data_IF_241721857881
#
_entry.id   IF_241721857881
#
_cell.length_a   1.000
_cell.length_b   1.000
_cell.length_c   1.000
_cell.angle_alpha   90.00
_cell.angle_beta   90.00
_cell.angle_gamma   90.00
#
_symmetry.space_group_name_H-M   'P 1'
#
loop_
_entity.id
_entity.type
_entity.pdbx_description
1 polymer ?
#
# COMPACT_ATOMS: atom_id res chain seq x y z
N UNK A 1 26.49 -20.50 16.37
CA UNK A 1 25.85 -19.59 16.97
C UNK A 1 26.59 -18.30 16.14
N UNK A 2 26.57 -17.34 14.83
CA UNK A 2 26.93 -16.96 14.44
C UNK A 2 26.47 -15.14 14.87
N UNK A 3 27.96 -14.63 15.17
CA UNK A 3 27.26 -13.06 15.76
C UNK A 3 26.43 -12.45 14.68
N UNK A 4 25.36 -12.07 15.06
CA UNK A 4 24.07 -11.26 14.40
C UNK A 4 25.11 -9.93 13.79
N UNK A 5 26.27 -9.77 12.94
CA UNK A 5 27.09 -8.38 13.06
C UNK A 5 25.66 -7.25 11.77
N UNK A 6 25.49 -6.66 13.10
CA UNK A 6 24.24 -5.58 12.55
C UNK A 6 24.78 -4.77 11.30
N UNK A 7 25.27 -5.22 10.18
CA UNK A 7 25.84 -4.81 8.81
C UNK A 7 24.76 -3.13 8.64
N UNK A 8 25.48 -2.05 8.73
CA UNK A 8 25.17 -0.75 8.32
C UNK A 8 24.52 -0.70 7.49
N UNK A 9 24.42 -1.09 7.04
CA UNK A 9 24.39 -1.23 4.85
C UNK A 9 23.11 -1.36 4.88
N UNK A 10 22.52 -2.78 5.56
CA UNK A 10 21.21 -3.28 6.06
C UNK A 10 20.32 -2.26 6.51
N UNK A 11 20.76 -1.36 7.50
CA UNK A 11 20.29 -0.43 8.45
C UNK A 11 19.53 0.27 6.93
N UNK A 12 20.66 1.04 6.29
CA UNK A 12 20.26 2.45 5.03
C UNK A 12 18.78 1.57 4.38
N UNK A 13 19.05 0.53 4.05
CA UNK A 13 18.14 -0.39 3.11
C UNK A 13 16.82 -0.13 4.02
N UNK A 14 16.60 -0.65 4.84
CA UNK A 14 15.23 -1.18 5.88
C UNK A 14 14.54 0.50 5.92
N UNK A 15 16.03 1.34 6.68
CA UNK A 15 14.95 3.01 6.87
C UNK A 15 14.95 3.30 5.42
N UNK A 16 15.32 3.07 3.85
CA UNK A 16 14.94 3.50 2.85
C UNK A 16 13.76 2.67 2.86
N UNK A 17 13.20 1.62 2.98
CA UNK A 17 12.39 0.49 2.62
C UNK A 17 10.91 1.08 3.18
N UNK A 18 11.59 2.03 4.66
CA UNK A 18 10.48 2.23 5.37
C UNK A 18 9.97 3.70 5.34
N UNK A 19 11.10 4.55 4.54
CA UNK A 19 10.25 5.66 4.09
C UNK A 19 9.82 5.93 2.51
N UNK A 20 9.62 4.24 1.63
CA UNK A 20 9.43 4.08 0.48
C UNK A 20 7.60 3.90 0.97
N UNK A 21 7.36 3.39 1.91
CA UNK A 21 6.32 2.82 2.19
C UNK A 21 5.81 3.76 2.88
N UNK A 22 6.05 4.54 3.61
CA UNK A 22 5.01 5.99 4.04
C UNK A 22 5.11 6.91 2.78
N UNK A 23 6.03 7.25 2.02
CA UNK A 23 5.52 8.09 0.93
C UNK A 23 4.56 7.32 -0.06
N UNK A 24 5.05 6.03 -0.13
CA UNK A 24 3.76 5.30 -1.51
C UNK A 24 2.34 5.71 -0.67
N UNK A 25 2.21 5.55 0.42
CA UNK A 25 1.05 5.31 1.68
C UNK A 25 0.70 6.76 1.36
N UNK A 26 1.26 7.91 1.42
CA UNK A 26 1.09 9.68 1.38
C UNK A 26 0.11 9.72 -0.11
N UNK A 27 0.89 9.22 -1.42
CA UNK A 27 0.63 9.30 -2.97
C UNK A 27 -0.58 8.80 -2.83
N UNK A 28 -0.95 7.61 -2.23
CA UNK A 28 -2.18 7.10 -2.66
C UNK A 28 -3.81 7.77 -1.77
N UNK A 29 -3.22 8.18 -0.29
CA UNK A 29 -4.11 8.67 0.41
C UNK A 29 -4.07 10.22 0.42
N UNK A 30 -3.70 11.00 -0.15
CA UNK A 30 -3.97 12.29 -0.09
C UNK A 30 -4.45 12.78 -1.22
N UNK A 31 -4.56 12.19 -2.33
CA UNK A 31 -5.34 12.51 -3.55
C UNK A 31 -7.07 12.77 -3.31
N UNK A 32 -7.88 12.19 -2.76
CA UNK A 32 -8.97 13.11 -1.72
C UNK A 32 -8.87 14.30 -1.41
N UNK A 33 -7.62 14.35 -0.48
CA UNK A 33 -7.92 15.74 0.34
C UNK A 33 -6.98 16.85 -1.05
N UNK A 34 -6.72 16.51 -2.02
CA UNK A 34 -6.86 17.42 -3.18
C UNK A 34 -8.25 17.79 -4.14
N UNK A 35 -9.07 17.10 -4.21
CA UNK A 35 -10.13 17.46 -4.66
C UNK A 35 -10.06 15.73 -5.81
N UNK A 36 -9.53 14.97 -5.97
CA UNK A 36 -9.39 13.53 -7.05
C UNK A 36 -10.53 12.76 -6.82
N UNK A 37 -11.08 12.94 -5.11
CA UNK A 37 -12.26 11.90 -4.99
C UNK A 37 -12.72 13.03 -3.57
N UNK A 38 -13.30 12.49 -2.70
CA UNK A 38 -13.83 13.07 -1.36
C UNK A 38 -13.90 11.83 -0.32
N UNK A 39 -13.40 12.38 1.01
CA UNK A 39 -13.84 11.65 2.34
C UNK A 39 -15.12 12.32 2.74
N UNK A 40 -15.87 10.92 2.88
CA UNK A 40 -17.35 11.23 3.55
C UNK A 40 -17.67 10.40 4.81
N UNK A 41 -18.82 10.07 5.40
CA UNK A 41 -19.33 8.98 6.37
C UNK A 41 -19.19 8.09 5.84
N UNK A 42 -19.43 6.64 5.89
CA UNK A 42 -19.92 5.36 5.42
C UNK A 42 -20.74 4.72 6.38
N UNK A 43 -21.59 4.15 5.96
CA UNK A 43 -22.49 2.95 6.35
C UNK A 43 -23.79 4.16 7.34
N UNK A 44 -23.52 3.33 8.72
CA UNK A 44 -24.33 4.44 9.67
C UNK A 44 -23.68 5.56 10.09
N UNK A 45 -22.84 6.01 9.50
CA UNK A 45 -22.33 7.37 9.88
C UNK A 45 -21.42 7.77 11.11
N UNK A 46 -21.07 6.26 11.56
CA UNK A 46 -19.78 6.31 12.54
C UNK A 46 -18.42 6.05 12.36
N UNK A 47 -18.42 6.01 11.11
CA UNK A 47 -16.74 5.84 10.56
C UNK A 47 -16.63 6.74 8.55
N UNK A 48 -15.51 7.36 8.96
CA UNK A 48 -15.07 7.92 7.54
C UNK A 48 -14.10 7.09 6.43
N UNK A 49 -14.71 7.01 5.70
CA UNK A 49 -13.80 6.54 4.67
C UNK A 49 -13.88 7.38 2.55
N UNK A 50 -13.42 6.80 2.09
CA UNK A 50 -13.65 7.16 0.52
C UNK A 50 -14.83 6.91 0.24
N UNK A 51 -15.44 7.95 -0.44
CA UNK A 51 -16.77 8.29 -0.96
C UNK A 51 -17.39 6.74 -2.25
N UNK A 52 -17.47 6.01 -1.78
CA UNK A 52 -18.01 4.69 -2.48
C UNK A 52 -19.23 5.00 -3.51
N UNK A 53 -19.82 5.65 -3.18
CA UNK A 53 -21.36 5.99 -3.63
C UNK A 53 -21.75 7.07 -4.54
N UNK A 54 -20.49 7.68 -4.56
CA UNK A 54 -20.88 9.07 -5.61
C UNK A 54 -20.12 8.35 -6.71
N UNK A 55 -21.09 8.52 -7.91
CA UNK A 55 -20.78 7.88 -9.59
C UNK A 55 -20.53 8.83 -10.38
N UNK A 56 -19.09 9.68 -9.69
CA UNK A 56 -18.64 10.54 -10.65
C UNK A 56 -17.36 10.04 -11.49
N UNK A 57 -17.12 9.93 -12.79
CA UNK A 57 -15.75 9.61 -13.19
C UNK A 57 -14.13 9.86 -12.25
N UNK A 58 -14.35 10.54 -11.62
CA UNK A 58 -13.09 11.07 -10.93
C UNK A 58 -13.14 10.11 -9.45
N UNK A 59 -14.13 10.09 -8.88
CA UNK A 59 -14.50 9.07 -7.86
C UNK A 59 -14.12 7.62 -7.79
N UNK A 60 -15.03 7.35 -9.22
CA UNK A 60 -14.75 5.60 -9.65
C UNK A 60 -13.13 5.63 -10.09
N UNK A 61 -12.72 6.40 -11.20
CA UNK A 61 -10.99 6.19 -11.41
C UNK A 61 -10.40 6.05 -10.50
N UNK A 62 -10.44 6.93 -9.23
CA UNK A 62 -9.55 6.47 -7.93
C UNK A 62 -9.66 5.55 -7.17
N UNK A 63 -11.11 4.79 -6.94
CA UNK A 63 -11.49 3.85 -6.72
C UNK A 63 -10.77 2.54 -7.38
N UNK A 64 -10.81 2.57 -8.79
CA UNK A 64 -9.70 1.67 -9.35
C UNK A 64 -8.47 1.70 -9.03
N UNK A 65 -7.91 3.02 -9.28
CA UNK A 65 -6.41 3.22 -8.74
C UNK A 65 -6.12 2.61 -7.21
N UNK A 66 -7.09 2.91 -6.70
CA UNK A 66 -6.89 2.01 -4.95
C UNK A 66 -6.79 0.69 -5.09
N UNK A 67 -7.86 0.15 -5.52
CA UNK A 67 -7.77 -1.35 -5.69
C UNK A 67 -6.24 -1.67 -6.51
N UNK A 68 -5.64 -1.33 -7.61
CA UNK A 68 -4.88 -1.76 -8.46
C UNK A 68 -3.58 -1.40 -7.68
N UNK A 69 -3.42 -0.28 -7.26
CA UNK A 69 -2.20 0.01 -6.53
C UNK A 69 -1.69 -0.76 -4.96
N UNK A 70 -3.44 -0.48 -4.31
CA UNK A 70 -3.23 -0.57 -2.82
C UNK A 70 -3.85 -1.90 -2.82
N UNK A 71 -3.96 -2.65 -3.16
CA UNK A 71 -4.36 -4.31 -2.91
C UNK A 71 -3.83 -5.10 -4.03
N UNK A 72 -3.94 -5.17 -5.42
CA UNK A 72 -3.53 -5.62 -6.28
C UNK A 72 -1.54 -5.84 -6.31
N UNK A 73 -1.14 -4.85 -6.21
CA UNK A 73 0.42 -4.43 -5.96
C UNK A 73 0.98 -5.15 -4.72
N UNK A 74 0.33 -4.87 -3.77
CA UNK A 74 1.38 -5.07 -2.38
C UNK A 74 0.80 -6.98 -2.44
N UNK A 75 -0.25 -7.44 -3.01
CA UNK A 75 -0.72 -8.88 -3.13
C UNK A 75 0.40 -9.75 -3.98
N UNK A 76 0.92 -8.99 -5.19
CA UNK A 76 1.68 -9.56 -6.20
C UNK A 76 3.00 -9.36 -5.52
N UNK A 77 3.19 -8.89 -4.57
CA UNK A 77 4.83 -8.42 -4.23
C UNK A 77 4.63 -9.42 -3.00
N UNK A 78 3.37 -9.98 -1.83
CA UNK A 78 3.76 -10.85 -1.45
C UNK A 78 4.08 -12.19 -1.87
N UNK A 79 3.00 -12.72 -2.74
CA UNK A 79 3.19 -13.58 -3.75
C UNK A 79 4.28 -14.23 -4.25
N UNK A 80 4.70 -13.14 -4.55
CA UNK A 80 5.88 -13.09 -5.51
C UNK A 80 7.15 -13.62 -4.22
N UNK A 81 7.30 -12.69 -3.58
CA UNK A 81 8.12 -12.93 -2.24
C UNK A 81 8.28 -14.51 -1.80
N UNK A 82 7.10 -14.93 -1.30
CA UNK A 82 7.17 -16.50 -0.96
C UNK A 82 6.37 -17.71 -1.53
N UNK A 83 6.86 -16.98 -3.05
CA UNK A 83 6.73 -17.87 -3.80
C UNK A 83 8.38 -18.53 -4.39
N UNK A 84 9.29 -17.50 -4.14
CA UNK A 84 10.76 -17.40 -3.90
C UNK A 84 11.09 -18.06 -3.19
N UNK A 85 10.61 -18.00 -2.18
CA UNK A 85 10.98 -18.43 -0.46
C UNK A 85 10.61 -20.18 -0.60
N UNK A 86 9.54 -20.44 -1.50
CA UNK A 86 9.02 -21.87 -1.27
C UNK A 86 9.81 -22.52 -2.16
N UNK A 87 10.12 -21.86 -3.83
CA UNK A 87 11.30 -22.59 -4.26
C UNK A 87 12.28 -23.06 -4.04
N UNK A 88 12.93 -21.96 -3.34
CA UNK A 88 14.12 -21.72 -2.14
C UNK A 88 14.00 -23.14 -0.90
N UNK A 89 12.72 -22.93 -0.60
CA UNK A 89 12.73 -24.17 0.41
C UNK A 89 13.04 -25.82 -0.21
N UNK A 90 12.05 -26.19 -1.42
CA UNK A 90 12.15 -26.82 -2.51
C UNK A 90 13.64 -27.68 -3.13
N UNK A 91 14.39 -26.63 -2.99
CA UNK A 91 15.71 -26.85 -3.93
C UNK A 91 16.55 -27.77 -2.53
#
# INVERSE_FOLDING_TARGET
MGSTEADATNYRKVAGGVVMSWVYSLIWTLPPLFGWSRYGPEGPGTTCSVDWTTKTANNISYIICLFIFCLIVPFLVIVFCYGKLLHAIKQ
#
